data_IF_495072427022
#
_entry.id   IF_495072427022
#
_cell.length_a   1.000
_cell.length_b   1.000
_cell.length_c   1.000
_cell.angle_alpha   90.00
_cell.angle_beta   90.00
_cell.angle_gamma   90.00
#
_symmetry.space_group_name_H-M   'P 1'
#
loop_
_entity.id
_entity.type
_entity.pdbx_description
1 polymer ?
#
# COMPACT_ATOMS: atom_id res chain seq x y z
N UNK A 1 -3.82 -13.42 -21.20
CA UNK A 1 -3.51 -12.69 -22.54
C UNK A 1 -2.29 -12.14 -22.66
N UNK A 2 -1.15 -12.31 -23.07
CA UNK A 2 0.33 -11.48 -23.23
C UNK A 2 0.36 -10.12 -23.57
N UNK A 3 0.63 -9.59 -22.96
CA UNK A 3 1.08 -8.56 -23.40
C UNK A 3 1.83 -8.13 -24.35
N UNK A 4 1.27 -7.23 -25.65
CA UNK A 4 2.16 -7.03 -26.60
C UNK A 4 3.79 -6.24 -26.52
N UNK A 5 4.75 -6.79 -26.46
CA UNK A 5 6.56 -6.61 -25.72
C UNK A 5 6.46 -5.44 -27.10
N UNK A 6 6.50 -5.27 -28.18
CA UNK A 6 7.19 -4.34 -28.91
C UNK A 6 5.88 -3.05 -29.07
N UNK A 7 4.88 -3.02 -28.44
CA UNK A 7 4.27 -1.90 -28.21
C UNK A 7 5.16 -0.94 -26.90
N UNK A 8 5.16 0.46 -27.48
CA UNK A 8 5.70 1.52 -26.17
C UNK A 8 4.19 1.58 -25.56
N UNK A 9 5.20 1.37 -23.96
CA UNK A 9 4.42 1.76 -22.24
C UNK A 9 3.55 3.10 -22.80
N UNK A 10 2.53 3.11 -22.16
CA UNK A 10 1.85 4.33 -22.03
C UNK A 10 2.83 5.00 -20.71
N UNK A 11 2.30 6.36 -20.62
CA UNK A 11 2.87 6.93 -19.41
C UNK A 11 2.43 6.60 -18.17
N UNK A 12 1.36 5.94 -17.63
CA UNK A 12 1.19 6.11 -16.48
C UNK A 12 1.37 4.57 -16.54
N UNK A 13 1.49 3.67 -17.19
CA UNK A 13 2.36 2.53 -17.33
C UNK A 13 3.70 2.37 -16.46
N UNK A 14 4.53 3.35 -17.47
CA UNK A 14 5.97 4.02 -16.94
C UNK A 14 6.32 4.05 -15.51
N UNK A 15 5.09 5.50 -15.59
CA UNK A 15 4.93 6.33 -14.42
C UNK A 15 5.22 5.07 -12.90
N UNK A 16 4.27 3.82 -12.85
CA UNK A 16 3.81 3.22 -12.41
C UNK A 16 5.62 1.91 -12.22
N UNK A 17 5.60 1.53 -13.24
CA UNK A 17 7.10 1.05 -13.18
C UNK A 17 8.31 1.36 -12.73
N UNK A 18 8.66 2.85 -12.97
CA UNK A 18 9.71 3.43 -12.23
C UNK A 18 9.69 4.03 -11.12
N UNK A 19 8.11 3.93 -10.22
CA UNK A 19 7.42 4.35 -8.95
C UNK A 19 8.84 3.86 -7.75
N UNK A 20 9.00 5.32 -6.70
CA UNK A 20 9.74 4.94 -6.11
C UNK A 20 8.94 4.93 -4.36
N UNK A 21 9.03 4.63 -3.69
CA UNK A 21 8.31 5.04 -2.21
C UNK A 21 9.31 6.66 -2.11
N UNK A 22 8.67 7.48 -2.51
CA UNK A 22 9.53 8.92 -2.05
C UNK A 22 8.81 9.52 -0.58
N UNK A 23 9.52 9.83 0.06
CA UNK A 23 9.32 10.17 1.46
C UNK A 23 9.88 11.67 1.53
N UNK A 24 9.34 12.75 2.39
CA UNK A 24 10.06 14.08 2.46
C UNK A 24 10.12 13.94 4.72
N UNK A 25 11.07 15.01 5.02
CA UNK A 25 11.37 15.27 5.93
C UNK A 25 10.20 15.52 6.95
N UNK A 26 9.82 15.13 7.84
CA UNK A 26 8.76 14.95 8.76
C UNK A 26 8.74 16.83 9.31
N UNK A 27 7.98 18.11 8.95
CA UNK A 27 7.97 19.30 9.71
C UNK A 27 7.63 19.51 11.26
N UNK A 28 7.81 18.53 11.78
CA UNK A 28 7.51 18.17 13.44
C UNK A 28 7.86 17.00 14.08
N UNK A 29 9.08 16.78 13.71
CA UNK A 29 9.92 16.19 14.75
C UNK A 29 9.48 15.82 16.03
N UNK A 30 9.56 14.81 16.79
CA UNK A 30 9.18 15.18 17.97
C UNK A 30 7.81 15.04 18.59
N UNK A 31 6.88 15.67 17.69
CA UNK A 31 5.80 15.66 17.74
C UNK A 31 4.57 14.33 17.86
N UNK A 32 4.05 13.20 18.60
CA UNK A 32 3.39 12.53 18.57
C UNK A 32 2.03 13.21 17.53
N UNK A 33 1.70 12.31 16.24
CA UNK A 33 0.67 12.85 15.81
C UNK A 33 0.49 11.77 14.41
N UNK A 34 -0.75 11.69 14.03
CA UNK A 34 -1.43 10.80 13.19
C UNK A 34 -1.57 11.12 11.51
N UNK A 35 -1.10 10.20 10.68
CA UNK A 35 -1.66 10.20 9.33
C UNK A 35 -2.74 9.66 8.77
N UNK A 36 -3.98 9.88 8.36
CA UNK A 36 -4.67 8.55 7.99
C UNK A 36 -5.01 8.52 6.34
N UNK A 37 -4.74 7.33 6.21
CA UNK A 37 -4.60 8.09 4.50
C UNK A 37 -5.64 6.47 4.01
N UNK A 38 -6.96 6.72 3.01
CA UNK A 38 -7.73 5.79 2.45
C UNK A 38 -7.07 5.74 0.98
N UNK A 39 -7.37 4.51 0.96
CA UNK A 39 -6.81 3.87 -0.85
C UNK A 39 -8.30 3.11 -1.27
N UNK A 40 -9.52 3.52 -1.64
CA UNK A 40 -10.38 2.66 -1.57
C UNK A 40 -10.57 1.82 -3.23
N UNK A 41 -9.35 1.98 -3.74
CA UNK A 41 -9.18 1.27 -5.34
C UNK A 41 -8.43 0.10 -5.52
N UNK A 42 -7.49 -0.24 -4.07
CA UNK A 42 -7.06 -1.54 -4.71
C UNK A 42 -7.11 -2.52 -5.36
N UNK A 43 -6.03 -2.82 -5.77
CA UNK A 43 -6.31 -4.62 -7.13
C UNK A 43 -5.35 -4.95 -6.85
N UNK A 44 -5.67 -6.28 -6.84
CA UNK A 44 -4.41 -7.36 -7.00
C UNK A 44 -5.06 -8.87 -7.50
N UNK A 45 -4.76 -9.68 -7.90
CA UNK A 45 -4.90 -10.94 -8.70
C UNK A 45 -4.89 -12.03 -7.48
N UNK A 46 -5.97 -12.86 -7.37
CA UNK A 46 -5.66 -14.42 -6.01
C UNK A 46 -4.94 -15.04 -6.96
N UNK A 47 -4.06 -15.94 -6.33
CA UNK A 47 -2.43 -16.26 -6.60
C UNK A 47 -3.72 -18.26 -6.79
N UNK A 48 -4.55 -18.31 -6.74
CA UNK A 48 -5.65 -19.47 -6.70
C UNK A 48 -6.95 -19.87 -8.21
N UNK A 49 -7.56 -18.75 -8.40
CA UNK A 49 -8.35 -18.56 -9.27
C UNK A 49 -7.82 -17.46 -10.06
N UNK A 50 -6.99 -16.51 -9.81
CA UNK A 50 -6.58 -15.76 -11.31
C UNK A 50 -7.71 -14.26 -11.29
N UNK A 51 -8.49 -14.41 -10.38
CA UNK A 51 -9.76 -13.05 -10.41
C UNK A 51 -8.81 -12.19 -9.71
N UNK A 52 -9.25 -10.79 -9.83
CA UNK A 52 -9.16 -9.71 -9.27
C UNK A 52 -9.53 -9.64 -7.96
N UNK A 53 -8.66 -8.81 -6.91
CA UNK A 53 -9.21 -8.85 -5.92
C UNK A 53 -9.32 -7.33 -5.84
N UNK A 54 -10.49 -6.99 -5.14
CA UNK A 54 -10.80 -5.12 -4.61
C UNK A 54 -11.05 -5.13 -3.16
N UNK A 55 -10.15 -4.39 -2.85
CA UNK A 55 -9.98 -3.99 -1.53
C UNK A 55 -9.92 -2.47 -1.16
N UNK A 56 -10.27 -2.20 0.02
CA UNK A 56 -10.04 -0.82 0.39
C UNK A 56 -9.23 -0.49 1.45
N UNK A 57 -7.84 -0.26 1.31
CA UNK A 57 -6.73 -0.20 2.06
C UNK A 57 -6.84 1.37 3.53
N UNK A 58 -6.58 0.74 4.34
CA UNK A 58 -6.52 2.20 5.68
C UNK A 58 -5.33 2.12 6.28
N UNK A 59 -4.65 2.60 5.70
CA UNK A 59 -3.60 3.21 6.05
C UNK A 59 -3.39 4.47 7.54
N UNK A 60 -3.00 4.02 8.71
CA UNK A 60 -2.95 4.82 9.98
C UNK A 60 -1.67 5.28 10.55
N UNK A 61 -0.26 6.07 10.72
CA UNK A 61 0.49 6.22 11.10
C UNK A 61 1.24 7.24 11.65
N UNK A 62 2.25 7.36 12.90
CA UNK A 62 2.77 8.51 13.57
C UNK A 62 4.02 8.46 12.65
N UNK A 63 4.65 9.70 12.10
CA UNK A 63 5.60 9.78 11.11
C UNK A 63 6.58 9.84 12.60
N UNK A 64 7.85 9.33 11.72
CA UNK A 64 9.20 9.43 12.37
C UNK A 64 10.21 10.74 11.80
N UNK A 65 11.57 10.14 11.34
CA UNK A 65 12.06 11.37 10.42
C UNK A 65 11.42 11.53 9.34
N UNK A 66 10.62 10.77 8.89
CA UNK A 66 10.13 11.08 7.21
C UNK A 66 8.63 10.53 7.47
N UNK A 67 8.36 11.23 6.03
CA UNK A 67 6.37 11.12 5.75
C UNK A 67 7.16 10.92 4.59
N UNK A 68 5.76 10.34 4.15
CA UNK A 68 5.59 9.41 2.75
C UNK A 68 4.82 10.52 2.01
N UNK A 69 5.18 11.08 0.63
CA UNK A 69 4.36 11.33 -0.20
C UNK A 69 3.49 10.69 -1.12
N UNK A 70 1.94 11.87 -1.01
CA UNK A 70 0.79 10.62 -1.19
C UNK A 70 1.28 10.07 -2.77
N UNK A 71 1.71 10.81 -3.64
CA UNK A 71 1.86 10.56 -4.96
C UNK A 71 2.53 9.16 -5.50
N UNK A 72 3.56 8.91 -4.42
CA UNK A 72 4.22 7.84 -4.92
C UNK A 72 3.56 6.65 -4.09
N UNK A 73 3.03 6.74 -3.16
CA UNK A 73 1.77 5.66 -2.43
C UNK A 73 1.17 5.06 -3.50
N UNK A 74 0.21 6.33 -3.79
CA UNK A 74 -0.71 5.84 -5.15
C UNK A 74 0.26 5.08 -6.55
N UNK A 75 1.06 5.27 -6.90
CA UNK A 75 2.15 4.63 -7.65
C UNK A 75 2.42 3.04 -7.38
N UNK A 76 3.03 3.32 -6.02
CA UNK A 76 3.32 1.96 -5.80
C UNK A 76 1.96 0.47 -5.33
N UNK A 77 1.27 1.18 -4.43
CA UNK A 77 -0.34 0.48 -4.57
C UNK A 77 -0.83 0.01 -5.68
N UNK A 78 -0.74 0.80 -7.18
CA UNK A 78 -0.68 0.39 -8.52
C UNK A 78 -0.10 -0.92 -8.95
N UNK A 79 0.95 -0.69 -8.34
CA UNK A 79 1.78 -1.66 -9.19
C UNK A 79 1.48 -2.86 -8.51
N UNK A 80 0.12 -3.18 -7.67
CA UNK A 80 -0.09 -4.74 -7.52
C UNK A 80 -1.18 -5.27 -8.46
N UNK A 81 -1.64 -4.16 -9.01
CA UNK A 81 -2.87 -4.24 -9.93
C UNK A 81 -3.23 -5.91 -10.87
N UNK A 82 -1.88 -6.11 -11.27
CA UNK A 82 -1.79 -7.14 -12.34
C UNK A 82 -0.54 -8.77 -11.82
N UNK A 83 -0.49 -8.36 -10.48
CA UNK A 83 0.41 -9.17 -9.65
C UNK A 83 -0.48 -10.03 -8.58
N UNK A 84 0.02 -11.71 -9.08
CA UNK A 84 -1.33 -12.37 -8.19
C UNK A 84 -0.31 -12.55 -6.85
N UNK A 85 -1.08 -12.49 -5.90
CA UNK A 85 -0.38 -12.57 -4.20
C UNK A 85 -1.74 -12.68 -3.66
N UNK A 86 -1.60 -13.11 -2.30
CA UNK A 86 -2.65 -13.42 -0.99
C UNK A 86 -2.97 -12.44 -0.42
N UNK A 87 -4.08 -12.33 -0.05
CA UNK A 87 -4.77 -10.95 0.78
C UNK A 87 -3.56 -10.84 2.49
N UNK A 88 -2.93 -11.97 2.80
CA UNK A 88 -2.20 -11.75 3.98
C UNK A 88 -1.12 -11.24 3.46
N UNK A 89 -0.40 -12.08 2.61
CA UNK A 89 0.99 -11.75 2.18
C UNK A 89 0.93 -10.06 1.52
N UNK A 90 0.03 -9.59 0.98
CA UNK A 90 0.08 -8.20 -0.08
C UNK A 90 -0.23 -7.14 1.31
N UNK A 91 -0.50 -7.72 2.00
CA UNK A 91 -0.98 -6.85 3.04
C UNK A 91 0.59 -6.31 3.85
N UNK A 92 0.88 -7.00 4.18
CA UNK A 92 1.99 -7.57 5.39
C UNK A 92 3.48 -6.88 4.43
N UNK A 93 3.77 -7.46 3.02
CA UNK A 93 4.56 -6.71 2.23
C UNK A 93 4.44 -4.87 1.83
N UNK A 94 3.20 -4.68 1.83
CA UNK A 94 2.81 -3.27 1.93
C UNK A 94 3.46 -2.68 3.46
N UNK A 95 3.19 -3.49 4.57
CA UNK A 95 3.36 -2.47 5.63
C UNK A 95 4.67 -2.71 5.85
N UNK A 96 5.38 -3.62 5.33
CA UNK A 96 7.30 -3.71 5.19
C UNK A 96 8.01 -2.75 4.81
N UNK A 97 7.26 -1.87 2.95
CA UNK A 97 7.80 -1.33 2.17
C UNK A 97 7.70 0.03 2.88
N UNK A 98 6.47 -0.01 3.29
CA UNK A 98 5.92 1.37 3.85
C UNK A 98 7.25 1.89 5.23
N UNK A 99 7.39 0.70 5.87
CA UNK A 99 7.81 1.20 7.41
C UNK A 99 9.47 1.01 6.85
N UNK A 100 10.34 0.25 5.92
CA UNK A 100 11.81 0.17 5.20
C UNK A 100 11.00 2.20 4.44
N UNK A 101 10.71 2.36 3.64
CA UNK A 101 10.49 3.64 3.44
C UNK A 101 10.69 5.15 4.32
N UNK A 102 9.62 5.83 5.39
CA UNK A 102 9.75 6.53 6.06
C UNK A 102 10.01 6.20 7.55
N UNK A 103 10.53 4.86 7.83
CA UNK A 103 10.90 4.40 9.62
C UNK A 103 9.63 4.92 10.27
N UNK A 104 8.59 5.15 10.21
CA UNK A 104 7.47 5.66 11.25
C UNK A 104 7.37 4.87 12.51
N UNK A 105 7.28 5.54 13.58
CA UNK A 105 7.45 5.53 15.40
C UNK A 105 5.78 4.18 15.39
N UNK A 106 5.26 4.17 14.66
CA UNK A 106 4.46 3.04 14.75
C UNK A 106 3.34 3.56 13.38
N UNK A 107 3.27 1.90 13.00
CA UNK A 107 1.84 2.36 11.76
C UNK A 107 1.25 1.10 11.63
N UNK A 108 -0.24 1.35 11.36
CA UNK A 108 -1.37 -0.05 10.72
C UNK A 108 -1.49 0.01 9.74
N UNK A 109 -1.60 -1.20 8.89
CA UNK A 109 -2.32 -0.89 7.58
C UNK A 109 -3.44 -2.07 7.95
N UNK A 110 -4.85 -1.79 7.48
CA UNK A 110 -5.91 -2.51 7.18
C UNK A 110 -5.99 -2.69 6.06
N UNK A 111 -5.97 -3.85 5.27
CA UNK A 111 -7.08 -4.46 4.27
C UNK A 111 -7.79 -4.88 4.08
N UNK A 112 -9.81 -4.12 3.63
CA UNK A 112 -10.47 -4.31 4.06
C UNK A 112 -11.04 -5.32 2.48
N UNK A 113 -10.87 -6.43 2.46
CA UNK A 113 -11.00 -6.77 0.67
C UNK A 113 -12.84 -7.35 0.46
N UNK A 114 -13.16 -6.57 -0.72
CA UNK A 114 -14.48 -6.45 -1.06
C UNK A 114 -15.33 -8.52 -1.13
N UNK A 115 -16.54 -8.71 -0.49
CA UNK A 115 -17.05 -9.64 -0.30
C UNK A 115 -16.71 -10.84 -1.82
N UNK A 116 -16.79 -11.93 -1.20
CA UNK A 116 -16.71 -12.58 -2.45
C UNK A 116 -16.67 -13.88 -2.05
N UNK A 117 -17.74 -14.67 -3.00
CA UNK A 117 -18.46 -15.62 -2.77
C UNK A 117 -19.44 -15.67 -1.06
N UNK A 118 -19.47 -14.48 -0.41
CA UNK A 118 -20.12 -14.83 0.56
C UNK A 118 -19.11 -14.93 1.98
N UNK A 119 -17.83 -14.48 1.45
CA UNK A 119 -16.92 -14.17 2.29
C UNK A 119 -16.05 -12.77 2.43
N UNK A 120 -16.10 -12.40 3.47
CA UNK A 120 -15.71 -10.93 3.78
C UNK A 120 -14.29 -11.08 4.72
N UNK A 121 -12.87 -10.53 4.04
CA UNK A 121 -11.59 -10.89 4.67
C UNK A 121 -10.78 -9.46 4.76
N UNK A 122 -10.67 -9.18 6.04
CA UNK A 122 -9.83 -8.47 6.42
C UNK A 122 -8.73 -8.61 7.22
N UNK A 123 -7.66 -8.04 6.61
CA UNK A 123 -6.31 -8.18 7.23
C UNK A 123 -5.76 -6.59 7.88
N UNK A 124 -5.19 -7.08 9.44
CA UNK A 124 -4.65 -5.83 10.48
C UNK A 124 -3.06 -6.58 10.42
N UNK A 125 -2.40 -5.50 10.15
CA UNK A 125 -0.97 -5.41 10.21
C UNK A 125 -0.31 -4.18 10.94
N UNK A 126 0.55 -4.36 11.83
CA UNK A 126 0.81 -3.11 12.61
C UNK A 126 2.35 -3.38 13.03
N UNK A 127 3.46 -2.28 13.35
CA UNK A 127 4.66 -2.01 13.67
C UNK A 127 4.84 -0.74 14.45
N UNK A 128 5.79 -1.14 14.94
CA UNK A 128 5.92 0.04 16.30
C UNK A 128 5.19 0.00 17.29
N UNK A 129 4.95 0.84 18.11
CA UNK A 129 4.52 1.01 19.86
C UNK A 129 3.51 2.72 19.43
N UNK A 130 2.38 2.36 19.30
CA UNK A 130 1.52 3.64 19.07
C UNK A 130 1.74 4.47 20.38
N UNK A 131 2.50 5.82 20.15
CA UNK A 131 2.46 7.07 21.26
C UNK A 131 0.95 7.38 21.79
N UNK A 132 0.75 8.38 23.00
CA UNK A 132 -0.49 9.18 22.62
C UNK A 132 -0.20 10.39 21.76
N UNK A 133 -1.35 10.50 21.63
CA UNK A 133 -1.35 12.29 21.08
C UNK A 133 -2.73 13.22 20.77
#
# INVERSE_FOLDING_TARGET
MSVDQTRTPLYGERAIAEAELICFDNPRPGRAYEVAITLPEFTCKCPFSGYPDFATLRLLYQPGPRVMELKAIKLYVNSYRDRSISHEEVTNRILDDFVAACEPVWMQLEADFNPRGNVHTVIRTSHGTRQPC
#
